data_IF_977498765362
#
_entry.id   IF_977498765362
#
_cell.length_a   1.000
_cell.length_b   1.000
_cell.length_c   1.000
_cell.angle_alpha   90.00
_cell.angle_beta   90.00
_cell.angle_gamma   90.00
#
_symmetry.space_group_name_H-M   'P 1'
#
loop_
_entity.id
_entity.type
_entity.pdbx_description
1 polymer ?
#
# COMPACT_ATOMS: atom_id res chain seq x y z
N UNK A 1 -71.35 5.89 88.81
CA UNK A 1 -70.50 6.03 90.41
C UNK A 1 -70.35 7.88 90.29
N UNK A 2 -70.05 8.47 91.27
CA UNK A 2 -69.55 9.54 91.52
C UNK A 2 -68.69 9.95 92.65
N UNK A 3 -67.92 11.30 92.83
CA UNK A 3 -67.03 11.63 93.02
C UNK A 3 -67.92 12.59 94.51
N UNK A 4 -67.72 12.27 95.59
CA UNK A 4 -68.68 13.18 96.48
C UNK A 4 -67.81 13.97 96.93
N UNK A 5 -66.56 13.84 97.29
CA UNK A 5 -65.17 14.83 97.62
C UNK A 5 -63.74 14.22 97.42
N UNK A 6 -62.60 15.06 96.91
CA UNK A 6 -61.37 14.30 96.86
C UNK A 6 -60.63 15.34 97.87
N UNK A 7 -59.91 14.89 98.49
CA UNK A 7 -58.89 15.41 99.10
C UNK A 7 -57.33 14.31 98.64
N UNK A 8 -56.60 15.61 98.72
CA UNK A 8 -55.46 15.62 98.47
C UNK A 8 -53.93 15.85 99.71
N UNK A 9 -53.93 15.25 100.63
CA UNK A 9 -52.76 15.14 101.49
C UNK A 9 -51.64 15.82 100.99
N UNK A 10 -51.19 15.19 99.99
CA UNK A 10 -49.77 15.51 98.98
C UNK A 10 -49.94 14.51 98.14
N UNK A 11 -49.83 15.77 96.99
CA UNK A 11 -50.20 15.13 95.57
C UNK A 11 -49.78 16.01 94.56
N UNK A 12 -48.59 15.98 93.64
CA UNK A 12 -48.33 17.28 92.66
C UNK A 12 -48.16 18.50 93.37
N UNK A 13 -48.82 19.57 93.05
CA UNK A 13 -48.62 20.73 93.71
C UNK A 13 -49.62 21.16 95.26
N UNK A 14 -49.99 19.99 95.59
CA UNK A 14 -50.95 20.03 96.51
C UNK A 14 -50.97 19.61 97.97
N UNK A 15 -50.70 20.17 98.41
CA UNK A 15 -50.62 20.34 100.45
C UNK A 15 -51.98 20.39 100.79
N UNK A 16 -52.76 19.13 101.51
CA UNK A 16 -53.58 18.90 102.19
C UNK A 16 -54.78 20.25 101.44
N UNK A 17 -54.90 19.65 100.00
CA UNK A 17 -56.14 20.33 99.42
C UNK A 17 -57.31 19.42 99.32
N UNK A 18 -58.16 19.81 99.66
CA UNK A 18 -59.18 19.28 99.44
C UNK A 18 -60.77 20.04 98.14
N UNK A 19 -61.28 19.13 97.96
CA UNK A 19 -62.50 19.18 97.03
C UNK A 19 -63.73 18.66 96.85
N UNK A 20 -64.93 19.58 97.32
CA UNK A 20 -65.54 19.03 97.51
C UNK A 20 -67.20 19.39 96.65
N UNK A 21 -67.84 18.12 95.82
CA UNK A 21 -68.48 17.99 94.60
C UNK A 21 -70.03 18.24 95.20
N UNK A 22 -70.51 19.02 96.13
CA UNK A 22 -71.81 19.01 96.43
C UNK A 22 -72.66 18.19 95.81
N UNK A 23 -73.83 18.82 95.16
CA UNK A 23 -74.88 17.79 94.46
C UNK A 23 -74.45 17.61 93.17
N UNK A 24 -75.50 16.53 92.55
CA UNK A 24 -75.09 15.96 91.06
C UNK A 24 -75.14 17.28 89.56
N UNK A 25 -74.21 17.33 88.83
CA UNK A 25 -74.06 18.22 87.92
C UNK A 25 -72.82 19.08 87.11
N UNK A 26 -73.04 19.87 86.25
CA UNK A 26 -71.86 20.09 85.90
C UNK A 26 -70.92 20.70 86.96
N UNK A 27 -69.24 20.77 87.26
CA UNK A 27 -68.59 21.06 88.13
C UNK A 27 -67.77 22.04 87.53
N UNK A 28 -67.24 23.11 87.56
CA UNK A 28 -66.23 23.69 86.85
C UNK A 28 -65.23 24.07 87.92
N UNK A 29 -64.01 23.45 87.56
CA UNK A 29 -62.98 24.19 88.33
C UNK A 29 -61.70 25.08 87.62
N UNK A 30 -61.61 26.17 88.24
CA UNK A 30 -61.00 27.31 87.49
C UNK A 30 -59.91 28.08 88.79
N UNK A 31 -59.19 28.38 87.72
CA UNK A 31 -57.74 29.24 88.15
C UNK A 31 -56.73 29.22 87.46
N UNK A 32 -56.00 30.25 87.70
CA UNK A 32 -55.01 30.67 86.79
C UNK A 32 -54.16 29.70 86.42
N UNK A 33 -53.04 29.91 85.35
CA UNK A 33 -52.03 29.11 84.65
C UNK A 33 -51.18 28.14 86.10
N UNK A 34 -50.93 27.14 86.13
CA UNK A 34 -50.30 26.16 87.15
C UNK A 34 -50.68 26.17 88.42
N UNK A 35 -52.25 26.44 88.40
CA UNK A 35 -52.94 25.92 89.64
C UNK A 35 -53.14 24.71 89.96
N UNK A 36 -52.31 23.86 89.18
CA UNK A 36 -52.63 22.78 89.51
C UNK A 36 -53.81 21.69 88.83
N UNK A 37 -54.54 22.61 87.96
CA UNK A 37 -55.72 22.02 87.23
C UNK A 37 -55.61 20.49 86.51
N UNK A 38 -54.31 20.39 85.95
CA UNK A 38 -54.23 19.28 85.28
C UNK A 38 -53.51 18.44 86.07
N UNK A 39 -52.83 18.55 87.36
CA UNK A 39 -52.20 17.72 88.21
C UNK A 39 -53.59 17.19 88.96
N UNK A 40 -54.90 17.68 89.36
CA UNK A 40 -56.10 17.29 89.72
C UNK A 40 -56.95 16.25 88.57
N UNK A 41 -56.78 16.43 87.68
CA UNK A 41 -56.82 15.26 86.45
C UNK A 41 -55.89 14.13 86.62
N UNK A 42 -54.69 14.04 86.76
CA UNK A 42 -54.06 13.00 86.91
C UNK A 42 -54.21 12.26 88.63
N UNK A 43 -54.37 13.40 89.70
CA UNK A 43 -54.73 12.97 90.67
C UNK A 43 -55.85 11.84 90.58
N UNK A 44 -57.14 12.16 89.95
CA UNK A 44 -58.51 11.76 89.68
C UNK A 44 -57.66 9.92 89.45
N UNK A 45 -56.71 10.03 87.72
CA UNK A 45 -56.71 9.05 87.72
C UNK A 45 -55.48 8.14 88.20
N UNK A 46 -54.73 8.96 89.59
CA UNK A 46 -53.81 7.93 90.25
C UNK A 46 -54.68 7.40 91.11
N UNK A 47 -55.82 7.70 91.79
CA UNK A 47 -56.83 6.97 92.95
C UNK A 47 -57.20 5.76 92.36
N UNK A 48 -58.13 6.05 91.19
CA UNK A 48 -58.60 4.96 90.86
C UNK A 48 -58.04 3.75 89.98
N UNK A 49 -57.01 4.05 89.36
CA UNK A 49 -56.08 3.15 88.39
C UNK A 49 -54.59 3.18 89.06
N UNK A 50 -54.14 3.27 90.47
CA UNK A 50 -53.13 3.47 91.06
C UNK A 50 -52.17 5.11 90.23
N UNK A 51 -50.81 4.88 91.13
CA UNK A 51 -50.25 5.73 91.18
C UNK A 51 -48.89 4.94 90.19
N UNK A 52 -48.52 5.66 89.23
CA UNK A 52 -47.28 4.88 88.46
C UNK A 52 -45.99 4.86 88.82
N UNK A 53 -45.06 3.73 88.59
CA UNK A 53 -44.03 3.84 89.54
C UNK A 53 -43.27 5.02 89.77
N UNK A 54 -42.67 5.33 88.43
CA UNK A 54 -41.88 7.00 87.88
C UNK A 54 -43.34 8.22 87.79
N UNK A 55 -43.93 8.82 88.79
CA UNK A 55 -44.74 9.69 88.29
C UNK A 55 -43.81 10.97 88.76
N UNK A 56 -44.41 11.91 87.77
CA UNK A 56 -43.97 13.25 87.98
C UNK A 56 -44.24 14.15 88.64
N UNK A 57 -45.80 13.71 89.47
CA UNK A 57 -46.51 14.49 90.47
C UNK A 57 -45.49 14.45 92.10
N UNK A 58 -44.46 13.93 92.27
CA UNK A 58 -43.80 14.08 93.09
C UNK A 58 -43.07 15.22 93.54
N UNK A 59 -43.16 16.21 92.96
CA UNK A 59 -41.69 17.48 92.75
C UNK A 59 -41.81 17.92 94.05
N UNK A 60 -42.84 18.23 94.74
CA UNK A 60 -43.21 18.85 96.11
C UNK A 60 -42.80 18.05 97.29
N UNK A 61 -43.51 16.64 97.52
CA UNK A 61 -44.01 15.61 98.00
C UNK A 61 -42.84 14.48 98.20
N UNK A 62 -42.09 14.14 98.75
CA UNK A 62 -41.54 12.53 98.55
C UNK A 62 -42.65 11.76 98.56
N UNK A 63 -42.08 10.58 97.35
CA UNK A 63 -42.63 9.37 97.18
C UNK A 63 -43.69 9.00 98.74
N UNK A 64 -43.09 8.34 99.68
CA UNK A 64 -43.50 7.34 100.86
C UNK A 64 -44.86 8.82 101.34
N UNK A 65 -44.81 9.94 101.34
CA UNK A 65 -45.82 10.94 101.56
C UNK A 65 -46.98 11.08 100.50
N UNK A 66 -47.15 10.25 99.26
CA UNK A 66 -48.10 10.99 98.46
C UNK A 66 -49.27 9.70 98.56
N UNK A 67 -50.20 10.59 98.77
CA UNK A 67 -51.67 10.04 98.92
C UNK A 67 -52.80 11.00 98.23
N UNK A 68 -53.69 10.16 98.31
CA UNK A 68 -55.27 10.97 97.34
C UNK A 68 -56.26 9.87 98.39
N UNK A 69 -57.12 10.56 98.75
CA UNK A 69 -58.05 10.59 99.26
C UNK A 69 -59.76 10.57 98.60
N UNK A 70 -60.46 10.27 98.64
CA UNK A 70 -62.15 10.39 98.18
C UNK A 70 -63.07 9.34 98.32
N UNK A 71 -64.14 10.43 98.63
CA UNK A 71 -65.33 9.46 98.92
C UNK A 71 -65.89 9.04 97.38
N UNK A 72 -66.36 8.14 97.25
CA UNK A 72 -67.09 8.21 95.89
C UNK A 72 -68.43 7.58 96.16
N UNK A 73 -69.27 7.08 95.48
CA UNK A 73 -70.62 6.95 95.66
C UNK A 73 -70.98 6.10 94.43
N UNK A 74 -71.43 5.17 94.61
CA UNK A 74 -72.64 4.36 93.83
C UNK A 74 -73.88 4.37 93.54
N UNK A 75 -74.37 4.19 92.40
CA UNK A 75 -76.10 3.89 91.82
C UNK A 75 -76.75 3.26 92.85
N UNK A 76 -76.28 2.53 93.51
CA UNK A 76 -77.36 1.75 95.01
C UNK A 76 -77.24 2.99 96.31
N UNK A 77 -76.46 4.03 96.23
CA UNK A 77 -76.21 4.59 97.42
C UNK A 77 -75.40 4.03 98.32
N UNK A 78 -74.52 3.39 98.02
CA UNK A 78 -73.38 2.86 98.88
C UNK A 78 -72.29 4.27 98.60
N UNK A 79 -71.53 3.60 99.69
CA UNK A 79 -70.20 5.07 99.77
C UNK A 79 -69.27 4.66 100.13
N UNK A 80 -68.09 4.82 99.55
CA UNK A 80 -67.04 4.37 99.65
C UNK A 80 -65.69 5.25 100.28
N UNK A 81 -65.33 5.55 101.24
CA UNK A 81 -64.02 6.45 101.76
C UNK A 81 -62.87 5.36 101.41
N UNK A 82 -62.01 5.94 100.58
CA UNK A 82 -60.78 5.60 100.07
C UNK A 82 -59.61 6.03 100.46
N UNK A 83 -58.44 5.55 100.29
CA UNK A 83 -56.90 6.53 100.39
C UNK A 83 -56.00 5.67 99.30
N UNK A 84 -55.30 6.30 98.30
CA UNK A 84 -54.58 5.76 97.88
C UNK A 84 -53.16 6.15 98.15
N UNK A 85 -52.34 5.60 98.24
CA UNK A 85 -50.85 6.02 98.64
C UNK A 85 -50.48 5.13 97.87
N UNK A 86 -48.86 5.89 97.51
CA UNK A 86 -47.89 5.80 96.49
C UNK A 86 -46.87 4.28 97.34
N UNK A 87 -47.32 3.30 96.27
CA UNK A 87 -46.60 1.35 96.54
C UNK A 87 -46.74 0.92 95.72
N UNK A 88 -46.14 -0.31 95.92
CA UNK A 88 -45.99 -1.60 94.61
C UNK A 88 -47.28 -2.10 95.24
N UNK A 89 -47.36 -2.81 96.55
CA UNK A 89 -48.57 -3.59 97.41
C UNK A 89 -49.58 -2.81 98.44
N UNK A 90 -50.35 -3.13 98.98
CA UNK A 90 -51.38 -2.80 99.27
C UNK A 90 -51.63 -0.77 99.15
N UNK A 91 -51.54 -0.51 98.22
CA UNK A 91 -52.24 1.15 97.96
C UNK A 91 -53.08 2.04 98.68
N UNK A 92 -54.19 0.80 98.05
CA UNK A 92 -55.56 1.03 98.48
C UNK A 92 -55.90 0.92 99.57
N UNK A 93 -56.50 1.81 101.00
CA UNK A 93 -56.88 1.60 102.11
C UNK A 93 -58.45 2.65 102.47
N UNK A 94 -58.46 2.25 103.76
CA UNK A 94 -59.80 2.77 103.94
C UNK A 94 -59.27 4.23 104.67
N UNK A 95 -60.19 4.82 105.33
CA UNK A 95 -59.74 5.92 106.25
C UNK A 95 -58.87 5.75 107.84
N UNK A 96 -59.23 4.56 107.93
CA UNK A 96 -58.74 3.57 109.16
C UNK A 96 -57.42 2.94 109.23
N UNK A 97 -57.02 2.95 107.80
CA UNK A 97 -55.60 2.65 107.59
C UNK A 97 -55.58 1.33 107.22
N UNK A 98 -56.73 0.29 107.28
CA UNK A 98 -56.91 -0.90 106.63
C UNK A 98 -56.83 -1.49 105.20
N UNK A 99 -56.30 -2.33 104.92
CA UNK A 99 -56.52 -2.36 103.36
C UNK A 99 -57.47 -2.83 102.61
N UNK A 100 -58.02 -2.18 101.44
CA UNK A 100 -58.95 -2.64 100.33
C UNK A 100 -58.64 -3.19 99.32
N UNK A 101 -59.39 -4.21 98.93
CA UNK A 101 -59.02 -5.05 97.74
C UNK A 101 -59.92 -4.15 96.36
N UNK A 102 -58.75 -4.55 95.40
CA UNK A 102 -58.92 -3.27 94.45
C UNK A 102 -60.27 -3.86 93.53
N UNK A 103 -60.54 -4.95 94.12
CA UNK A 103 -62.17 -5.50 93.36
C UNK A 103 -63.33 -4.53 93.87
N UNK A 104 -63.21 -3.97 95.38
CA UNK A 104 -64.33 -3.34 95.72
C UNK A 104 -64.47 -1.68 94.95
N UNK A 105 -63.53 -0.81 94.65
CA UNK A 105 -62.86 -0.09 93.43
C UNK A 105 -63.48 -0.42 92.36
N UNK A 106 -62.93 -1.47 91.96
CA UNK A 106 -63.52 -1.74 90.38
C UNK A 106 -64.75 -2.29 89.92
N UNK A 107 -65.28 -2.84 91.05
CA UNK A 107 -67.27 -2.35 91.10
C UNK A 107 -68.01 -0.98 91.22
N UNK A 108 -67.03 -0.31 91.60
CA UNK A 108 -67.91 1.23 92.00
C UNK A 108 -67.44 1.66 90.56
N UNK A 109 -66.53 1.65 89.68
CA UNK A 109 -65.47 2.09 88.18
C UNK A 109 -66.46 1.23 87.48
N UNK A 110 -66.99 0.11 87.15
CA UNK A 110 -67.80 -0.86 86.40
C UNK A 110 -66.69 -1.20 85.57
N UNK A 111 -65.45 -1.93 86.31
CA UNK A 111 -64.10 -2.47 84.81
C UNK A 111 -63.90 -1.78 83.82
N UNK A 112 -63.95 -0.34 84.11
CA UNK A 112 -63.46 0.88 83.08
C UNK A 112 -61.98 0.59 83.34
N UNK A 113 -61.01 0.54 82.07
CA UNK A 113 -60.13 0.28 82.12
C UNK A 113 -59.42 1.58 82.12
N UNK A 114 -57.64 1.92 82.38
CA UNK A 114 -57.46 2.95 82.22
C UNK A 114 -57.48 3.81 80.70
N UNK A 115 -57.15 3.16 79.92
CA UNK A 115 -57.20 3.09 78.74
C UNK A 115 -58.47 4.04 77.98
N UNK A 116 -59.27 3.27 78.56
CA UNK A 116 -61.04 4.07 78.27
C UNK A 116 -61.40 5.16 78.93
N UNK A 117 -60.74 5.35 79.97
CA UNK A 117 -61.55 6.33 81.07
C UNK A 117 -60.02 7.51 80.46
N UNK A 118 -59.21 7.29 79.77
CA UNK A 118 -58.10 8.31 79.01
C UNK A 118 -58.57 8.88 77.74
N UNK A 119 -59.10 7.97 77.05
CA UNK A 119 -59.76 8.48 75.80
C UNK A 119 -61.32 8.83 76.09
N UNK A 120 -62.22 8.78 76.35
CA UNK A 120 -63.28 8.78 77.01
C UNK A 120 -63.91 10.18 78.10
N UNK A 121 -63.35 9.87 79.09
CA UNK A 121 -63.54 10.63 80.32
C UNK A 121 -62.76 11.32 80.98
N UNK A 122 -61.28 11.21 81.03
CA UNK A 122 -60.24 12.32 81.31
C UNK A 122 -59.40 12.72 80.13
N UNK A 123 -60.44 13.32 79.30
CA UNK A 123 -59.81 14.16 78.20
C UNK A 123 -58.78 15.73 78.70
N UNK A 124 -57.66 15.78 77.86
CA UNK A 124 -56.91 16.80 77.93
C UNK A 124 -56.43 17.23 76.60
N UNK A 125 -56.38 18.51 76.92
CA UNK A 125 -55.82 18.95 75.22
C UNK A 125 -54.69 18.38 74.51
N UNK A 126 -53.89 17.61 74.86
CA UNK A 126 -52.80 16.94 74.13
C UNK A 126 -53.77 15.24 73.85
N UNK A 127 -54.71 14.73 74.70
CA UNK A 127 -55.17 13.15 74.21
C UNK A 127 -56.46 13.69 72.99
N UNK A 128 -56.89 14.80 73.24
CA UNK A 128 -58.11 15.49 72.41
C UNK A 128 -57.38 15.63 70.84
N UNK A 129 -55.87 16.42 70.43
CA UNK A 129 -55.21 16.47 69.90
C UNK A 129 -54.91 15.25 69.02
N UNK A 130 -54.37 14.40 69.99
CA UNK A 130 -53.87 12.90 69.92
C UNK A 130 -55.13 11.99 69.07
N UNK A 131 -56.16 11.99 69.64
CA UNK A 131 -57.26 11.39 69.73
C UNK A 131 -58.27 11.65 68.12
N UNK A 132 -58.01 13.16 67.46
CA UNK A 132 -57.94 13.41 66.50
C UNK A 132 -57.55 12.83 64.98
N UNK A 133 -56.07 12.75 65.82
CA UNK A 133 -55.25 12.32 64.60
C UNK A 133 -55.33 10.95 64.15
N UNK A 134 -55.69 10.13 65.49
CA UNK A 134 -56.35 8.63 65.45
C UNK A 134 -56.71 8.33 64.82
N UNK A 135 -58.37 9.29 65.29
CA UNK A 135 -59.25 9.03 64.06
C UNK A 135 -59.35 9.00 62.61
N UNK A 136 -58.10 10.24 62.71
CA UNK A 136 -57.79 10.36 60.64
C UNK A 136 -56.83 9.08 60.32
N UNK A 137 -56.38 8.28 61.25
CA UNK A 137 -55.08 7.49 60.92
C UNK A 137 -56.09 5.75 61.03
N UNK A 138 -56.96 6.16 61.46
CA UNK A 138 -57.63 4.47 62.05
C UNK A 138 -58.46 4.39 60.58
N UNK A 139 -58.59 5.11 59.70
CA UNK A 139 -58.48 4.33 58.28
C UNK A 139 -59.68 3.61 58.35
N UNK A 140 -60.82 3.44 59.32
CA UNK A 140 -61.87 1.94 58.63
C UNK A 140 -63.40 2.53 59.06
N UNK A 141 -64.22 2.57 58.21
CA UNK A 141 -65.90 2.87 58.12
C UNK A 141 -66.00 3.74 59.23
N UNK A 142 -65.54 4.20 60.46
CA UNK A 142 -66.36 4.89 61.67
C UNK A 142 -66.26 6.60 61.25
N UNK A 143 -65.03 6.84 60.76
CA UNK A 143 -64.40 8.29 60.29
C UNK A 143 -65.32 8.51 58.68
N UNK A 144 -65.17 7.84 58.55
CA UNK A 144 -65.77 8.00 56.82
C UNK A 144 -67.50 8.18 57.12
N UNK A 145 -68.14 7.52 58.41
CA UNK A 145 -69.66 7.15 58.90
C UNK A 145 -70.03 8.39 59.05
N UNK A 146 -68.77 9.34 60.33
CA UNK A 146 -69.11 10.43 60.77
C UNK A 146 -69.51 11.26 60.14
N UNK A 147 -67.99 11.42 58.99
CA UNK A 147 -68.01 12.81 57.93
C UNK A 147 -69.41 12.05 56.89
N UNK A 148 -69.21 10.98 56.17
CA UNK A 148 -70.93 11.05 55.84
C UNK A 148 -72.37 11.39 56.21
N UNK A 149 -72.41 11.22 57.30
CA UNK A 149 -73.76 11.72 58.33
C UNK A 149 -73.23 13.39 58.50
N UNK A 150 -72.59 13.51 58.84
CA UNK A 150 -72.64 15.70 58.65
C UNK A 150 -72.28 16.15 57.15
N UNK A 151 -71.88 15.71 56.33
CA UNK A 151 -71.92 16.21 54.95
C UNK A 151 -72.33 15.63 53.71
N UNK A 152 -73.05 14.72 53.87
CA UNK A 152 -74.03 13.87 52.62
C UNK A 152 -73.05 13.11 51.94
N UNK A 153 -74.41 12.24 50.78
CA UNK A 153 -73.30 11.29 50.21
C UNK A 153 -72.69 11.62 49.23
N UNK A 154 -72.34 12.91 49.04
CA UNK A 154 -71.68 13.48 47.52
C UNK A 154 -70.04 13.44 48.30
N UNK A 155 -69.61 13.42 49.50
CA UNK A 155 -68.62 13.24 49.55
C UNK A 155 -67.79 11.79 49.25
N UNK A 156 -68.71 11.10 49.03
CA UNK A 156 -67.74 9.48 48.70
C UNK A 156 -67.26 9.76 47.15
N UNK A 157 -68.43 10.32 46.56
CA UNK A 157 -68.38 10.54 44.71
C UNK A 157 -67.18 11.27 44.52
N UNK A 158 -66.72 12.26 45.33
CA UNK A 158 -65.58 13.17 45.30
C UNK A 158 -64.47 12.77 45.24
N UNK A 159 -64.51 11.69 46.74
CA UNK A 159 -63.49 11.00 47.07
C UNK A 159 -62.74 9.91 45.68
N UNK A 160 -63.72 9.10 44.92
CA UNK A 160 -63.87 8.22 44.47
C UNK A 160 -62.99 8.91 42.93
N UNK A 161 -63.36 9.97 42.48
CA UNK A 161 -63.24 10.70 41.46
C UNK A 161 -62.04 11.11 41.80
N UNK A 162 -61.32 11.68 42.93
CA UNK A 162 -60.09 11.99 43.14
C UNK A 162 -59.29 10.58 43.09
N UNK A 163 -59.51 9.73 43.87
CA UNK A 163 -58.98 8.40 43.62
C UNK A 163 -58.70 8.34 42.42
N UNK A 164 -59.52 8.17 41.21
CA UNK A 164 -59.69 7.57 39.99
C UNK A 164 -58.40 8.21 38.93
N UNK A 165 -58.58 9.64 39.32
CA UNK A 165 -57.34 10.70 39.01
C UNK A 165 -56.17 10.58 39.11
N UNK A 166 -55.85 10.27 40.71
CA UNK A 166 -54.58 10.03 41.24
C UNK A 166 -54.09 8.84 40.80
N UNK A 167 -54.91 7.51 40.73
CA UNK A 167 -55.09 6.41 40.00
C UNK A 167 -54.39 6.33 38.24
N UNK A 168 -54.51 7.59 37.58
CA UNK A 168 -54.55 7.80 35.96
C UNK A 168 -52.99 8.14 35.88
N UNK A 169 -52.15 9.39 36.95
CA UNK A 169 -51.76 9.77 37.07
C UNK A 169 -50.29 9.01 37.68
N UNK A 170 -50.71 8.34 38.68
CA UNK A 170 -49.48 7.65 39.22
C UNK A 170 -49.85 5.99 39.96
N UNK A 171 -49.38 5.43 40.14
CA UNK A 171 -49.48 4.09 40.49
C UNK A 171 -48.59 3.35 41.29
N UNK A 172 -48.12 3.17 42.53
CA UNK A 172 -47.01 2.27 43.03
C UNK A 172 -46.32 1.48 42.70
N UNK A 173 -46.97 0.76 41.76
CA UNK A 173 -46.88 -0.53 40.88
C UNK A 173 -46.88 -0.10 39.06
N UNK A 174 -47.87 0.77 38.86
CA UNK A 174 -48.05 1.21 37.44
C UNK A 174 -46.74 0.99 36.54
N UNK A 175 -46.91 0.90 35.39
CA UNK A 175 -46.01 1.21 34.65
C UNK A 175 -46.89 2.33 33.13
N UNK A 176 -47.58 2.23 33.23
CA UNK A 176 -48.93 2.89 32.12
C UNK A 176 -49.09 4.77 32.72
N UNK A 177 -49.38 4.75 33.86
CA UNK A 177 -49.69 5.68 34.78
C UNK A 177 -48.55 6.82 34.09
N UNK A 178 -49.39 8.03 33.71
CA UNK A 178 -48.75 9.11 33.09
C UNK A 178 -47.21 9.19 33.43
N UNK A 179 -47.19 9.66 34.75
CA UNK A 179 -45.84 10.18 35.85
C UNK A 179 -44.89 8.78 35.91
N UNK A 180 -45.75 7.92 36.06
CA UNK A 180 -44.71 6.21 35.75
C UNK A 180 -44.07 6.22 34.06
N UNK A 181 -44.48 6.30 33.20
CA UNK A 181 -43.98 6.72 31.94
C UNK A 181 -43.25 7.77 31.85
N UNK A 182 -43.52 8.63 32.54
CA UNK A 182 -42.21 10.16 31.79
C UNK A 182 -41.08 9.71 33.19
N UNK A 183 -41.25 9.01 34.48
CA UNK A 183 -39.91 8.78 35.19
C UNK A 183 -39.20 7.74 34.59
N UNK A 184 -39.96 7.25 33.80
CA UNK A 184 -39.21 5.63 32.93
C UNK A 184 -38.11 6.40 31.79
N UNK A 185 -39.09 7.19 30.96
CA UNK A 185 -38.42 7.97 29.75
C UNK A 185 -37.18 8.62 30.41
N UNK A 186 -37.38 9.78 31.58
CA UNK A 186 -36.29 10.09 32.33
C UNK A 186 -34.81 9.74 32.57
N UNK A 187 -35.25 8.73 33.49
CA UNK A 187 -33.98 7.63 33.69
C UNK A 187 -33.56 6.93 32.42
N UNK A 188 -34.02 6.19 31.40
CA UNK A 188 -33.32 6.22 30.64
C UNK A 188 -32.75 7.38 29.63
N UNK A 189 -33.24 8.34 29.70
CA UNK A 189 -32.96 9.48 28.83
C UNK A 189 -31.57 9.73 29.74
N UNK A 190 -31.24 9.80 31.17
CA UNK A 190 -30.64 9.79 32.14
C UNK A 190 -29.40 8.96 31.42
N UNK A 191 -29.62 7.62 31.92
CA UNK A 191 -28.28 6.36 31.41
C UNK A 191 -28.31 7.08 30.25
N UNK A 192 -28.75 6.46 29.20
CA UNK A 192 -28.08 7.26 27.96
C UNK A 192 -27.51 8.45 27.55
N UNK A 193 -27.74 9.53 28.33
CA UNK A 193 -26.48 10.67 28.84
C UNK A 193 -25.13 9.97 29.64
N UNK A 194 -25.41 9.62 30.56
CA UNK A 194 -24.20 8.83 30.96
C UNK A 194 -23.11 8.26 30.31
N UNK A 195 -24.07 6.87 29.36
CA UNK A 195 -23.30 5.89 28.64
C UNK A 195 -22.81 6.69 27.39
N UNK A 196 -23.40 7.75 26.98
CA UNK A 196 -22.93 8.48 25.64
C UNK A 196 -21.56 9.65 26.18
N UNK A 197 -21.43 9.81 27.29
CA UNK A 197 -20.71 11.47 28.14
C UNK A 197 -18.93 10.18 28.22
N UNK A 198 -19.19 10.02 27.16
CA UNK A 198 -17.32 9.47 27.80
C UNK A 198 -16.97 9.98 29.24
N UNK A 199 -16.47 9.10 30.16
CA UNK A 199 -15.99 9.31 31.42
C UNK A 199 -14.97 10.09 30.95
N UNK A 200 -14.17 11.33 31.49
CA UNK A 200 -13.35 12.02 31.30
C UNK A 200 -11.81 10.88 31.56
N UNK A 201 -11.99 10.35 32.88
CA UNK A 201 -11.04 9.59 33.49
C UNK A 201 -10.53 8.18 32.08
N UNK A 202 -12.08 7.75 31.71
CA UNK A 202 -11.61 6.92 30.49
C UNK A 202 -11.07 7.37 29.29
N UNK A 203 -10.82 8.51 28.76
CA UNK A 203 -10.52 9.41 27.78
C UNK A 203 -9.28 9.40 28.05
N UNK A 204 -8.89 10.00 29.53
CA UNK A 204 -7.44 10.26 29.71
C UNK A 204 -6.48 8.89 29.95
N UNK A 205 -7.04 7.98 30.43
CA UNK A 205 -6.55 6.27 30.40
C UNK A 205 -5.90 6.14 28.94
N UNK A 206 -7.49 6.28 28.13
CA UNK A 206 -6.71 5.97 26.68
C UNK A 206 -6.17 6.94 25.94
N UNK A 207 -5.77 8.15 26.03
CA UNK A 207 -5.05 9.17 25.72
C UNK A 207 -3.52 8.74 26.46
N UNK A 208 -3.41 8.22 27.73
CA UNK A 208 -1.95 7.50 28.02
C UNK A 208 -1.50 6.39 27.55
N UNK A 209 -2.33 5.27 26.86
CA UNK A 209 -1.86 4.82 26.34
C UNK A 209 -1.54 4.56 25.40
N UNK A 210 -2.60 5.51 24.22
CA UNK A 210 -2.37 5.61 23.11
C UNK A 210 -0.50 6.33 23.08
N UNK A 211 -0.15 6.95 24.14
CA UNK A 211 1.03 8.08 24.29
C UNK A 211 1.97 7.40 24.29
N UNK A 212 2.21 6.01 25.29
CA UNK A 212 3.11 5.51 25.54
C UNK A 212 2.90 4.03 24.36
N UNK A 213 2.35 3.98 23.69
CA UNK A 213 2.18 2.75 22.51
C UNK A 213 2.74 3.74 21.51
N UNK A 214 2.75 4.52 20.87
CA UNK A 214 3.30 5.86 19.97
C UNK A 214 4.91 5.32 20.28
N UNK A 215 4.98 6.18 21.96
CA UNK A 215 6.68 6.18 21.87
C UNK A 215 7.26 4.96 22.00
N UNK A 216 6.83 3.46 22.30
CA UNK A 216 7.48 2.41 22.41
C UNK A 216 7.31 2.02 20.45
N UNK A 217 6.38 2.18 19.69
CA UNK A 217 6.19 1.90 18.20
C UNK A 217 7.57 3.17 17.62
N UNK A 218 7.65 4.23 18.63
CA UNK A 218 8.87 5.27 17.78
C UNK A 218 10.39 4.46 17.98
N UNK A 219 10.38 3.59 19.46
CA UNK A 219 11.67 3.29 19.64
C UNK A 219 12.21 1.69 18.77
N UNK A 220 10.97 1.44 18.42
CA UNK A 220 10.95 0.04 18.06
C UNK A 220 11.47 0.18 16.41
N UNK A 221 10.92 1.35 15.83
CA UNK A 221 10.97 1.67 14.81
C UNK A 221 12.91 2.35 14.42
N UNK A 222 13.29 3.17 15.43
CA UNK A 222 14.53 3.38 15.22
C UNK A 222 15.96 1.64 15.37
N UNK A 223 15.04 1.23 16.32
CA UNK A 223 15.84 0.05 16.38
C UNK A 223 15.98 -0.61 15.39
N UNK A 224 14.79 -0.84 14.99
CA UNK A 224 14.83 -2.05 13.10
C UNK A 224 15.63 -0.90 12.44
N UNK A 225 15.40 0.61 12.29
CA UNK A 225 16.03 1.35 11.09
C UNK A 225 18.15 1.18 11.78
N UNK A 226 18.30 1.43 12.99
CA UNK A 226 19.56 1.20 12.99
C UNK A 226 20.06 -0.52 12.72
N UNK A 227 19.27 -1.64 13.12
CA UNK A 227 19.49 -2.89 13.01
C UNK A 227 19.58 -3.48 11.58
N UNK A 228 19.22 -2.81 10.66
CA UNK A 228 18.87 -2.77 9.21
C UNK A 228 20.11 -1.97 8.80
N UNK A 229 20.73 -0.75 9.09
CA UNK A 229 21.50 -0.19 8.88
C UNK A 229 23.08 -1.06 9.07
N UNK A 230 23.38 -1.73 10.06
CA UNK A 230 24.27 -2.77 10.76
C UNK A 230 24.27 -3.82 10.13
N UNK A 231 23.43 -4.47 9.41
CA UNK A 231 23.01 -5.70 8.49
C UNK A 231 23.42 -4.95 7.48
N UNK A 232 23.15 -4.15 6.59
CA UNK A 232 23.79 -3.70 5.43
C UNK A 232 25.00 -3.66 5.51
N UNK A 233 25.41 -3.06 6.88
CA UNK A 233 27.49 -2.64 6.93
C UNK A 233 27.73 -3.95 6.63
N UNK A 234 27.50 -4.93 6.90
CA UNK A 234 27.89 -6.25 7.76
C UNK A 234 27.98 -7.07 6.25
N UNK A 235 26.63 -6.79 5.46
CA UNK A 235 26.41 -7.54 4.13
C UNK A 235 27.99 -6.98 3.39
N UNK A 236 27.81 -5.65 3.45
CA UNK A 236 29.00 -4.95 2.30
C UNK A 236 30.74 -5.42 2.61
N UNK A 237 30.46 -5.19 4.31
CA UNK A 237 32.02 -5.93 5.09
C UNK A 237 32.05 -7.74 4.38
N UNK A 238 31.28 -8.20 4.18
CA UNK A 238 31.03 -9.85 3.50
C UNK A 238 31.56 -9.58 2.42
N UNK A 239 30.85 -8.79 1.44
CA UNK A 239 31.58 -8.59 -0.16
C UNK A 239 32.62 -8.34 -0.20
N UNK A 240 33.19 -7.22 0.78
CA UNK A 240 34.24 -6.38 0.33
C UNK A 240 35.37 -8.14 0.43
N UNK A 241 35.09 -8.78 1.65
CA UNK A 241 35.90 -9.76 2.23
C UNK A 241 36.18 -10.69 1.45
N UNK A 242 35.10 -11.36 0.77
CA UNK A 242 35.91 -11.90 -0.70
C UNK A 242 35.98 -11.53 -1.79
N UNK A 243 35.75 -10.34 -2.00
CA UNK A 243 36.51 -9.42 -3.58
C UNK A 243 38.13 -9.32 -2.86
N UNK A 244 38.59 -8.93 -1.70
CA UNK A 244 39.61 -9.47 -1.01
C UNK A 244 40.46 -10.49 -1.32
N UNK A 245 39.71 -11.48 -0.69
CA UNK A 245 40.21 -12.79 -1.28
C UNK A 245 40.86 -13.21 -2.68
N UNK A 246 39.97 -13.07 -3.32
CA UNK A 246 40.02 -13.12 -4.91
C UNK A 246 41.33 -12.34 -5.51
N UNK A 247 41.22 -10.97 -4.98
CA UNK A 247 42.57 -9.61 -5.20
C UNK A 247 43.54 -10.57 -4.73
N UNK A 248 44.04 -11.09 -3.61
CA UNK A 248 45.18 -11.88 -2.89
C UNK A 248 45.66 -13.19 -4.23
N UNK A 249 44.47 -13.71 -4.38
CA UNK A 249 44.67 -14.87 -5.23
C UNK A 249 45.23 -14.63 -6.55
N UNK A 250 44.56 -13.77 -7.12
CA UNK A 250 45.22 -12.69 -8.13
C UNK A 250 46.43 -12.19 -8.37
N UNK A 251 47.02 -11.84 -7.09
CA UNK A 251 48.07 -11.11 -7.12
C UNK A 251 49.26 -12.15 -6.93
N UNK A 252 48.83 -13.43 -5.88
CA UNK A 252 49.61 -14.60 -6.37
C UNK A 252 49.84 -14.60 -7.73
N UNK A 253 48.78 -15.39 -8.28
CA UNK A 253 48.85 -15.73 -9.88
C UNK A 253 49.66 -14.60 -10.59
N UNK A 254 49.77 -13.30 -10.38
CA UNK A 254 50.30 -12.46 -11.01
C UNK A 254 52.03 -12.24 -10.85
N UNK A 255 52.11 -12.81 -9.37
CA UNK A 255 53.46 -12.87 -9.19
C UNK A 255 54.24 -14.46 -9.44
N UNK A 256 53.24 -15.18 -9.84
CA UNK A 256 53.64 -16.31 -10.53
C UNK A 256 54.27 -16.23 -11.80
N UNK A 257 54.01 -15.25 -12.38
CA UNK A 257 53.69 -14.93 -14.01
C UNK A 257 55.04 -13.76 -13.98
N UNK A 258 55.41 -13.36 -12.79
CA UNK A 258 56.30 -11.87 -13.09
C UNK A 258 57.90 -12.48 -13.67
N UNK A 259 58.01 -13.61 -14.13
CA UNK A 259 59.24 -14.12 -15.00
C UNK A 259 58.94 -13.94 -15.98
N UNK A 260 57.55 -13.88 -16.64
CA UNK A 260 57.29 -14.15 -17.91
C UNK A 260 57.91 -12.56 -18.35
N UNK A 261 58.16 -12.43 -19.26
CA UNK A 261 58.47 -11.19 -19.78
C UNK A 261 57.52 -10.79 -21.16
N UNK A 262 56.95 -9.52 -20.61
CA UNK A 262 55.72 -8.51 -21.13
C UNK A 262 55.71 -8.76 -22.84
N UNK A 263 54.11 -9.77 -23.13
CA UNK A 263 54.81 -9.75 -24.39
C UNK A 263 54.13 -8.66 -24.98
N UNK A 264 54.04 -8.19 -26.10
CA UNK A 264 53.03 -7.34 -27.41
C UNK A 264 51.86 -7.55 -27.62
N UNK A 265 50.72 -7.24 -27.26
CA UNK A 265 49.40 -7.17 -27.70
C UNK A 265 49.21 -8.14 -28.92
N UNK A 266 50.41 -7.63 -30.58
CA UNK A 266 50.62 -8.48 -31.16
C UNK A 266 51.57 -9.83 -31.79
N UNK A 267 51.95 -9.85 -30.32
CA UNK A 267 53.43 -10.70 -30.25
C UNK A 267 52.42 -12.62 -31.02
N UNK A 268 51.53 -12.88 -30.44
CA UNK A 268 50.47 -14.20 -30.93
C UNK A 268 50.76 -13.94 -32.51
N UNK A 269 50.14 -12.87 -32.92
CA UNK A 269 49.90 -12.55 -34.58
C UNK A 269 50.95 -13.05 -35.57
N UNK A 270 52.37 -11.58 -34.53
CA UNK A 270 53.48 -12.02 -35.15
C UNK A 270 54.18 -13.30 -35.07
N UNK A 271 53.98 -13.87 -34.24
CA UNK A 271 54.59 -15.53 -34.14
C UNK A 271 53.70 -16.44 -34.83
N UNK A 272 52.59 -16.14 -35.17
CA UNK A 272 52.09 -16.93 -36.10
C UNK A 272 52.31 -16.72 -37.62
N UNK A 273 52.25 -15.25 -37.98
CA UNK A 273 53.20 -14.71 -39.47
C UNK A 273 54.59 -15.72 -39.43
N UNK A 274 55.26 -15.13 -38.77
CA UNK A 274 56.17 -15.96 -38.90
C UNK A 274 56.63 -17.15 -38.78
N UNK A 275 55.48 -18.09 -38.06
CA UNK A 275 55.60 -19.55 -38.76
C UNK A 275 54.99 -19.83 -40.24
N UNK A 276 54.22 -19.05 -40.60
CA UNK A 276 53.52 -19.69 -41.79
C UNK A 276 54.55 -19.29 -42.59
N UNK A 277 54.98 -18.14 -42.46
CA UNK A 277 56.58 -17.39 -43.39
C UNK A 277 57.25 -18.07 -43.60
N UNK A 278 58.16 -19.12 -42.16
CA UNK A 278 59.04 -20.26 -41.74
C UNK A 278 58.38 -21.42 -43.27
N UNK A 279 57.35 -21.74 -42.50
CA UNK A 279 56.33 -23.21 -43.36
C UNK A 279 56.58 -22.74 -44.81
N UNK A 280 56.16 -21.51 -45.47
CA UNK A 280 56.23 -21.17 -47.02
C UNK A 280 57.46 -21.21 -47.61
N UNK A 281 58.25 -20.72 -46.77
CA UNK A 281 60.05 -20.75 -46.79
C UNK A 281 60.50 -22.39 -47.06
N UNK A 282 59.93 -23.04 -45.94
CA UNK A 282 60.90 -24.35 -46.32
C UNK A 282 60.26 -25.15 -47.25
N UNK A 283 58.86 -25.05 -47.66
CA UNK A 283 58.53 -25.87 -48.77
C UNK A 283 58.62 -25.53 -50.51
N UNK A 284 59.06 -23.80 -50.37
CA UNK A 284 60.13 -23.39 -51.35
C UNK A 284 61.22 -23.75 -51.83
N UNK A 285 61.95 -23.84 -50.86
CA UNK A 285 63.26 -24.84 -50.25
C UNK A 285 63.18 -26.04 -50.72
N UNK A 286 62.02 -26.78 -50.48
CA UNK A 286 62.30 -28.16 -50.48
C UNK A 286 61.74 -28.33 -52.49
N UNK A 287 61.22 -26.82 -52.72
CA UNK A 287 60.41 -26.89 -54.36
C UNK A 287 61.67 -27.11 -55.70
N UNK A 288 62.55 -26.17 -55.43
CA UNK A 288 63.54 -25.25 -55.89
C UNK A 288 65.03 -26.20 -55.46
N UNK A 289 64.91 -26.97 -54.70
CA UNK A 289 66.06 -28.16 -54.61
C UNK A 289 65.33 -29.45 -55.48
N UNK A 290 64.39 -29.85 -55.47
CA UNK A 290 63.92 -30.70 -56.49
C UNK A 290 63.86 -30.64 -57.38
N UNK A 291 63.38 -29.08 -58.10
CA UNK A 291 63.83 -28.47 -59.57
C UNK A 291 64.98 -28.19 -59.81
N UNK A 292 66.01 -27.95 -58.91
CA UNK A 292 67.29 -28.07 -59.15
C UNK A 292 67.73 -29.57 -59.73
N UNK A 293 68.02 -30.45 -58.73
CA UNK A 293 68.00 -31.65 -58.89
C UNK A 293 67.05 -32.26 -60.35
N UNK A 294 66.14 -32.01 -60.70
CA UNK A 294 65.41 -32.81 -61.90
C UNK A 294 66.28 -31.66 -63.33
N UNK A 295 66.89 -30.56 -63.00
CA UNK A 295 67.36 -29.74 -64.45
C UNK A 295 69.13 -30.25 -64.27
N UNK A 296 69.37 -30.50 -63.35
CA UNK A 296 71.30 -31.14 -63.54
C UNK A 296 70.86 -32.47 -64.05
N UNK A 297 69.70 -33.67 -63.95
CA UNK A 297 69.32 -34.89 -64.59
C UNK A 297 69.45 -34.43 -66.09
N UNK A 298 68.13 -33.63 -66.05
CA UNK A 298 68.35 -33.12 -67.58
C UNK A 298 69.38 -32.67 -68.56
N UNK A 299 70.74 -31.83 -67.70
CA UNK A 299 71.92 -31.45 -67.91
C UNK A 299 72.85 -32.67 -68.77
N UNK A 300 72.76 -33.04 -67.73
CA UNK A 300 73.38 -34.63 -67.93
C UNK A 300 73.24 -35.36 -69.14
N UNK A 301 71.58 -35.32 -69.74
CA UNK A 301 71.06 -36.00 -70.74
C UNK A 301 71.54 -35.53 -72.05
N UNK A 302 71.85 -34.23 -71.70
CA UNK A 302 72.24 -33.11 -73.34
C UNK A 302 73.19 -33.81 -73.55
N UNK A 303 73.59 -34.34 -75.02
CA UNK A 303 74.79 -34.68 -75.50
C UNK A 303 76.23 -33.38 -76.05
N UNK A 304 77.03 -33.21 -74.97
CA UNK A 304 78.31 -32.68 -75.64
C UNK A 304 78.47 -32.07 -76.84
N UNK A 305 78.59 -33.27 -77.94
CA UNK A 305 78.61 -32.93 -79.40
C UNK A 305 77.41 -33.50 -80.30
N UNK A 306 77.20 -32.38 -80.92
CA UNK A 306 75.70 -32.45 -82.02
C UNK A 306 76.11 -32.98 -83.17
N UNK A 307 76.57 -34.16 -83.88
CA UNK A 307 77.14 -34.57 -84.86
C UNK A 307 76.66 -34.03 -86.35
N UNK A 308 75.30 -33.05 -86.54
CA UNK A 308 74.88 -32.34 -87.35
C UNK A 308 75.72 -31.26 -87.24
N UNK A 309 76.22 -30.62 -86.40
CA UNK A 309 77.64 -29.15 -86.11
C UNK A 309 78.56 -29.55 -86.82
N UNK A 310 78.99 -31.27 -87.39
CA UNK A 310 80.16 -31.28 -87.69
C UNK A 310 80.81 -31.41 -89.60
N UNK A 311 79.59 -30.93 -89.98
CA UNK A 311 79.47 -31.03 -91.13
C UNK A 311 78.49 -29.87 -92.11
N UNK A 312 78.81 -28.43 -91.79
CA UNK A 312 78.25 -26.91 -92.17
C UNK A 312 78.14 -27.01 -93.43
N UNK A 313 79.22 -27.28 -93.98
CA UNK A 313 79.46 -27.13 -95.46
C UNK A 313 78.34 -28.77 -96.37
N UNK A 314 78.26 -29.65 -95.93
CA UNK A 314 77.07 -30.25 -96.59
C UNK A 314 75.53 -29.71 -96.62
N UNK A 315 75.53 -29.79 -95.04
CA UNK A 315 73.72 -28.47 -94.92
C UNK A 315 74.11 -27.78 -95.86
N UNK A 316 74.70 -26.71 -95.94
CA UNK A 316 74.87 -25.87 -96.98
C UNK A 316 74.85 -26.20 -98.91
N UNK A 317 75.02 -27.03 -98.85
CA UNK A 317 75.15 -27.53 -100.28
C UNK A 317 73.99 -27.80 -100.36
N UNK A 318 73.12 -28.86 -99.19
CA UNK A 318 71.50 -29.62 -99.05
C UNK A 318 70.74 -28.23 -99.23
N UNK A 319 70.62 -27.14 -99.07
CA UNK A 319 70.50 -25.94 -99.13
C UNK A 319 70.02 -25.22 -100.31
N UNK A 320 71.52 -24.90 -100.70
CA UNK A 320 71.71 -24.50 -102.30
C UNK A 320 71.06 -25.74 -103.53
N UNK A 321 70.98 -26.65 -102.95
CA UNK A 321 70.69 -27.53 -103.75
C UNK A 321 69.07 -27.40 -104.00
N UNK A 322 68.58 -27.40 -102.79
CA UNK A 322 66.78 -27.48 -102.56
C UNK A 322 66.30 -26.10 -103.25
N UNK A 323 67.24 -24.77 -102.75
CA UNK A 323 66.78 -23.68 -103.90
C UNK A 323 67.16 -23.94 -105.17
N UNK A 324 68.11 -24.03 -105.95
CA UNK A 324 67.87 -24.65 -107.37
C UNK A 324 67.03 -25.66 -107.64
N UNK A 325 66.42 -26.57 -107.07
CA UNK A 325 65.65 -27.94 -107.21
C UNK A 325 63.94 -26.77 -107.60
N UNK A 326 63.63 -25.98 -106.59
CA UNK A 326 62.48 -24.84 -106.57
C UNK A 326 62.54 -23.82 -107.77
N UNK A 327 63.73 -22.92 -108.01
CA UNK A 327 63.84 -22.34 -109.43
C UNK A 327 63.40 -23.40 -110.47
N UNK A 328 63.91 -24.17 -110.69
CA UNK A 328 64.24 -25.31 -112.24
C UNK A 328 62.46 -25.38 -112.11
N UNK A 329 61.79 -25.98 -111.16
CA UNK A 329 60.26 -26.08 -111.20
C UNK A 329 59.77 -24.82 -111.50
N UNK A 330 59.85 -23.74 -111.28
CA UNK A 330 59.23 -22.74 -111.79
C UNK A 330 59.43 -22.05 -113.20
N UNK A 331 60.71 -22.28 -113.47
CA UNK A 331 61.03 -21.99 -115.14
C UNK A 331 60.15 -23.23 -116.10
N UNK A 332 60.38 -24.35 -116.06
CA UNK A 332 59.81 -25.28 -116.78
C UNK A 332 58.34 -24.55 -117.98
N UNK A 333 57.34 -24.64 -117.00
CA UNK A 333 55.62 -24.01 -117.55
C UNK A 333 55.42 -22.89 -118.35
N UNK A 334 57.06 -21.82 -118.06
CA UNK A 334 57.69 -20.96 -118.94
C UNK A 334 57.62 -21.06 -120.04
N UNK A 335 59.17 -21.93 -119.90
CA UNK A 335 59.81 -21.87 -121.15
C UNK A 335 59.08 -23.32 -122.23
N UNK A 336 57.60 -23.67 -122.01
CA UNK A 336 56.79 -24.51 -122.29
C UNK A 336 56.13 -23.99 -122.96
N UNK A 337 55.46 -22.85 -122.28
CA UNK A 337 54.61 -21.75 -123.11
C UNK A 337 55.61 -20.85 -124.13
N UNK A 338 56.40 -20.29 -124.07
CA UNK A 338 57.25 -19.66 -125.10
C UNK A 338 57.42 -21.09 -126.11
N UNK A 339 57.80 -22.34 -126.32
CA UNK A 339 57.86 -23.42 -127.42
C UNK A 339 56.34 -23.22 -127.66
N UNK A 340 55.16 -23.46 -127.35
CA UNK A 340 54.01 -23.39 -127.99
C UNK A 340 53.55 -22.44 -128.64
N UNK A 341 54.43 -20.96 -128.48
CA UNK A 341 53.66 -19.83 -128.84
C UNK A 341 54.40 -19.72 -130.12
N UNK A 342 55.85 -20.11 -130.03
CA UNK A 342 56.62 -20.40 -131.41
C UNK A 342 56.43 -20.87 -132.24
N UNK A 343 55.70 -22.19 -131.95
CA UNK A 343 55.43 -23.70 -132.45
C UNK A 343 53.89 -22.45 -133.86
N UNK A 344 53.08 -22.18 -132.54
CA UNK A 344 51.77 -21.55 -133.85
C UNK A 344 52.08 -20.37 -134.34
N UNK A 345 53.29 -19.67 -133.96
CA UNK A 345 53.88 -18.58 -135.09
C UNK A 345 54.28 -18.76 -136.02
N UNK A 346 54.99 -19.87 -136.15
CA UNK A 346 55.30 -20.81 -137.41
C UNK A 346 54.37 -21.20 -138.49
N UNK A 347 53.61 -21.84 -138.15
CA UNK A 347 52.54 -22.84 -138.44
C UNK A 347 51.91 -21.74 -139.26
N UNK A 348 51.23 -20.03 -138.41
CA UNK A 348 50.51 -19.06 -138.62
C UNK A 348 51.85 -18.49 -140.27
N UNK A 349 52.40 -17.80 -139.97
CA UNK A 349 53.56 -17.67 -140.87
C UNK A 349 53.47 -18.90 -142.19
N UNK A 350 53.73 -19.94 -141.51
CA UNK A 350 53.99 -20.77 -142.86
C UNK A 350 52.19 -20.96 -143.89
N UNK A 351 51.29 -20.96 -143.21
CA UNK A 351 50.07 -20.70 -143.84
C UNK A 351 49.77 -19.49 -144.44
N UNK A 352 49.99 -17.92 -144.39
CA UNK A 352 50.14 -17.04 -144.90
C UNK A 352 51.14 -16.88 -146.22
N UNK A 353 51.95 -17.69 -145.89
CA UNK A 353 52.94 -17.79 -147.13
C UNK A 353 52.49 -18.58 -148.28
N UNK A 354 52.08 -19.54 -148.12
CA UNK A 354 50.84 -20.34 -149.13
C UNK A 354 51.78 -21.13 -149.02
N UNK A 355 52.93 -21.77 -148.50
CA UNK A 355 53.92 -23.13 -148.32
C UNK A 355 53.07 -24.54 -147.65
N UNK A 356 52.92 -25.27 -148.67
CA UNK A 356 52.20 -26.78 -148.18
C UNK A 356 53.39 -27.68 -147.35
N UNK A 357 52.78 -28.38 -147.12
CA UNK A 357 53.78 -28.81 -145.62
C UNK A 357 55.17 -29.35 -145.40
N UNK A 358 55.80 -28.93 -146.68
CA UNK A 358 57.42 -29.56 -147.01
C UNK A 358 58.15 -28.89 -148.31
N UNK A 359 58.35 -27.71 -147.91
CA UNK A 359 59.64 -27.25 -148.49
C UNK A 359 61.00 -26.57 -147.68
N UNK A 360 61.37 -27.60 -146.70
CA UNK A 360 62.96 -27.43 -146.01
C UNK A 360 64.13 -26.09 -146.55
N UNK A 361 63.72 -25.05 -147.63
CA UNK A 361 64.61 -24.68 -148.15
C UNK A 361 64.53 -22.74 -147.66
N UNK A 362 64.69 -22.69 -146.48
CA UNK A 362 64.97 -21.21 -146.37
C UNK A 362 66.56 -20.63 -146.76
N UNK A 363 66.06 -19.51 -147.38
CA UNK A 363 67.79 -18.94 -147.85
C UNK A 363 69.00 -18.75 -147.13
N UNK A 364 69.87 -19.31 -147.77
CA UNK A 364 71.44 -18.95 -147.19
C UNK A 364 72.00 -17.99 -146.49
N UNK A 365 72.70 -17.51 -146.21
CA UNK A 365 73.56 -16.58 -145.53
C UNK A 365 74.03 -15.35 -146.09
N UNK A 366 73.94 -16.06 -147.46
CA UNK A 366 74.68 -14.93 -148.31
C UNK A 366 73.56 -13.95 -148.61
N UNK A 367 72.65 -14.09 -148.90
CA UNK A 367 71.44 -12.94 -148.73
C UNK A 367 71.20 -12.09 -148.12
N UNK A 368 71.60 -12.43 -146.90
CA UNK A 368 71.65 -11.88 -145.43
C UNK A 368 72.64 -11.00 -145.17
N UNK A 369 73.88 -11.12 -146.09
CA UNK A 369 74.70 -10.25 -146.26
C UNK A 369 74.87 -8.85 -147.13
N UNK A 370 73.86 -9.28 -148.37
CA UNK A 370 74.16 -8.28 -149.08
C UNK A 370 72.67 -6.96 -149.00
N UNK A 371 71.73 -7.69 -148.31
CA UNK A 371 70.75 -6.59 -147.41
C UNK A 371 70.73 -5.47 -146.71
N UNK A 372 72.33 -6.51 -145.55
CA UNK A 372 72.88 -5.78 -144.81
C UNK A 372 73.73 -4.63 -145.53
N UNK A 373 74.57 -4.75 -146.50
CA UNK A 373 75.47 -3.81 -147.17
C UNK A 373 74.80 -2.72 -147.67
N UNK A 374 73.67 -2.61 -148.21
CA UNK A 374 72.56 -1.27 -149.12
C UNK A 374 72.27 -0.70 -148.03
N UNK A 375 71.47 -1.27 -146.64
CA UNK A 375 70.95 -0.38 -145.50
C UNK A 375 72.82 0.63 -145.00
N UNK A 376 73.64 -0.17 -144.91
CA UNK A 376 75.07 0.74 -144.48
C UNK A 376 74.90 2.15 -145.39
N UNK A 377 75.05 1.94 -146.33
CA UNK A 377 75.27 3.16 -147.42
C UNK A 377 74.36 3.76 -147.43
N UNK A 378 73.06 3.97 -147.31
CA UNK A 378 72.16 4.48 -147.24
C UNK A 378 72.02 5.61 -146.18
N UNK A 379 72.53 5.24 -144.73
CA UNK A 379 73.10 5.37 -143.91
C UNK A 379 74.13 6.75 -143.88
N UNK A 380 74.96 6.32 -144.50
CA UNK A 380 75.93 7.43 -144.72
C UNK A 380 76.22 8.32 -145.47
N UNK A 381 75.51 7.91 -146.47
CA UNK A 381 74.75 9.45 -147.84
C UNK A 381 73.90 9.95 -147.28
N UNK A 382 73.01 9.44 -146.05
CA UNK A 382 72.09 10.39 -145.51
C UNK A 382 73.00 11.52 -144.49
N UNK A 383 73.78 11.27 -143.57
CA UNK A 383 74.78 11.99 -142.84
C UNK A 383 75.41 13.33 -144.01
N UNK A 384 76.02 12.62 -144.92
CA UNK A 384 77.04 13.61 -146.07
C UNK A 384 75.94 14.62 -146.09
N UNK A 385 74.37 14.37 -146.43
CA UNK A 385 73.29 15.60 -147.34
C UNK A 385 73.40 16.40 -145.75
N UNK A 386 73.36 16.03 -144.69
CA UNK A 386 72.94 17.05 -143.62
C UNK A 386 74.25 18.00 -143.75
N UNK A 387 75.56 17.60 -143.39
CA UNK A 387 76.47 18.40 -142.99
C UNK A 387 76.77 19.51 -144.41
N UNK A 388 76.41 19.15 -145.33
CA UNK A 388 76.74 20.10 -147.00
C UNK A 388 75.59 21.15 -146.53
N UNK A 389 74.36 20.99 -146.04
CA UNK A 389 73.65 21.87 -145.58
C UNK A 389 73.66 22.94 -144.48
N UNK A 390 74.02 22.87 -143.07
CA UNK A 390 74.92 23.43 -142.30
C UNK A 390 75.78 24.25 -142.47
N UNK A 391 76.79 23.90 -143.80
CA UNK A 391 77.96 24.52 -144.10
C UNK A 391 77.75 26.07 -144.59
N UNK A 392 76.63 25.37 -145.73
CA UNK A 392 76.09 26.48 -146.66
C UNK A 392 75.50 27.93 -145.73
N UNK A 393 74.60 27.39 -144.77
CA UNK A 393 74.05 28.31 -143.94
C UNK A 393 74.84 29.35 -143.08
N UNK A 394 75.87 28.84 -142.90
CA UNK A 394 76.70 29.28 -141.88
C UNK A 394 77.76 30.28 -142.88
N UNK A 395 77.96 29.91 -144.46
CA UNK A 395 78.98 30.88 -145.27
C UNK A 395 77.54 32.01 -145.36
N UNK A 396 77.06 31.80 -145.79
CA UNK A 396 75.61 33.15 -146.40
C UNK A 396 75.24 34.19 -145.39
N UNK A 397 75.50 33.60 -143.99
CA UNK A 397 75.29 34.61 -142.88
C UNK A 397 76.41 35.48 -142.66
N UNK A 398 77.79 34.80 -142.76
CA UNK A 398 79.58 35.53 -142.98
C UNK A 398 79.12 36.51 -144.12
N UNK A 399 78.43 36.20 -145.17
CA UNK A 399 78.52 37.31 -146.36
C UNK A 399 78.24 38.47 -145.76
N UNK A 400 76.74 38.29 -145.79
CA UNK A 400 75.94 39.62 -145.24
C UNK A 400 76.29 40.41 -143.95
N UNK A 401 77.31 39.99 -143.56
CA UNK A 401 78.00 40.82 -142.14
C UNK A 401 79.22 41.60 -142.87
N UNK A 402 79.22 41.62 -144.01
CA UNK A 402 80.74 41.90 -144.27
C UNK A 402 80.58 42.76 -145.21
N UNK A 403 79.39 42.97 -145.68
CA UNK A 403 78.49 43.88 -146.46
C UNK A 403 77.87 45.84 -145.88
N UNK A 404 78.17 45.00 -144.36
CA UNK A 404 77.36 46.19 -144.13
C UNK A 404 78.82 47.26 -143.18
N UNK A 405 79.65 46.87 -143.51
CA UNK A 405 81.06 47.94 -142.74
C UNK A 405 81.90 48.52 -143.92
N UNK A 406 81.24 48.49 -144.69
CA UNK A 406 82.32 49.81 -146.23
C UNK A 406 81.49 51.05 -145.74
N UNK A 407 80.15 51.54 -145.69
CA UNK A 407 80.01 52.75 -145.05
C UNK A 407 80.10 53.95 -143.85
#
# INVERSE_FOLDING_TARGET
MRFRSMHMPAFGPFTDFEMDFGAPGLQVVFGPNESGKSSSLRAFRALLYGMHRQTTDAFLHPYPKLAIRARLEHSDGSVLDLVRRKGRKDTLKTHEGESIEEAHLTRFIGNLTEEVFDRLYGLDHRTLASGGIALLAEGGRVGESLFAANVGPEFRKVREELRKEAEELWRPKGKNPAINATLGAWKDAVKQTKEATLQVSKFESLQQELEEQESLAGRVREDLAATRARLENLGNQKKALQSWARFKELQLELEELAEIPDLDEDFSRRREKAHDEFKQAMAELGRLKAERTQLDQKLQEVPETWPVLEAPDAIENLFRRASRVEDLLTDIPVLEAELRHLESQVQKTRLDLGLSEESDHFPNSSIRAEAGQLASEHLDLSRRRTAVEESLTKLKARLARLESQKQ
#
